data_IF_955236564279
#
_entry.id   IF_955236564279
#
_cell.length_a   1.000
_cell.length_b   1.000
_cell.length_c   1.000
_cell.angle_alpha   90.00
_cell.angle_beta   90.00
_cell.angle_gamma   90.00
#
_symmetry.space_group_name_H-M   'P 1'
#
loop_
_entity.id
_entity.type
_entity.pdbx_description
1 polymer ?
2 non-polymer ?
3 non-polymer ?
4 non-polymer ?
5 water ?
#
# COMPACT_ATOMS: atom_id res chain seq x y z
N UNK A 4 -6.98 26.84 -10.60
CA UNK A 4 -8.16 27.29 -9.89
C UNK A 4 -9.39 27.07 -10.78
N UNK A 5 -9.13 26.72 -12.03
CA UNK A 5 -10.15 26.28 -12.97
C UNK A 5 -11.00 25.13 -12.40
N UNK A 6 -10.46 24.47 -11.37
CA UNK A 6 -11.03 23.25 -10.80
C UNK A 6 -11.80 23.47 -9.49
N UNK A 7 -11.59 24.61 -8.86
CA UNK A 7 -12.31 24.95 -7.63
C UNK A 7 -13.83 24.74 -7.67
N UNK A 8 -14.50 25.08 -8.79
CA UNK A 8 -15.95 24.84 -8.80
C UNK A 8 -16.33 23.38 -8.58
N UNK A 9 -15.58 22.45 -9.15
CA UNK A 9 -15.86 21.03 -8.94
C UNK A 9 -15.54 20.67 -7.49
N UNK A 10 -14.52 21.33 -6.96
CA UNK A 10 -14.07 21.13 -5.58
C UNK A 10 -15.16 21.46 -4.55
N UNK A 11 -15.79 22.62 -4.71
CA UNK A 11 -16.86 23.05 -3.80
C UNK A 11 -18.06 22.10 -3.92
N UNK A 12 -18.42 21.77 -5.16
CA UNK A 12 -19.45 20.76 -5.39
C UNK A 12 -19.12 19.39 -4.78
N UNK A 13 -17.95 18.85 -5.15
CA UNK A 13 -17.53 17.54 -4.67
C UNK A 13 -17.60 17.44 -3.14
N UNK A 14 -17.32 18.54 -2.47
CA UNK A 14 -17.39 18.58 -1.02
C UNK A 14 -18.79 18.30 -0.53
N UNK A 15 -19.81 18.87 -1.16
CA UNK A 15 -21.17 18.61 -0.69
C UNK A 15 -21.59 17.16 -0.93
N UNK A 16 -21.14 16.56 -2.03
CA UNK A 16 -21.43 15.17 -2.33
C UNK A 16 -20.87 14.27 -1.22
N UNK A 17 -19.57 14.39 -0.97
CA UNK A 17 -18.86 13.63 0.06
C UNK A 17 -19.41 13.83 1.46
N UNK A 18 -19.63 15.10 1.84
CA UNK A 18 -20.22 15.40 3.15
C UNK A 18 -21.61 14.80 3.32
N UNK A 19 -22.37 14.79 2.23
CA UNK A 19 -23.72 14.23 2.30
C UNK A 19 -23.61 12.71 2.52
N UNK A 20 -22.78 12.05 1.70
CA UNK A 20 -22.53 10.62 1.86
C UNK A 20 -22.05 10.35 3.27
N UNK A 21 -21.05 11.11 3.70
CA UNK A 21 -20.56 10.92 5.06
C UNK A 21 -21.60 11.15 6.14
N UNK A 22 -22.48 12.13 5.94
CA UNK A 22 -23.54 12.38 6.89
C UNK A 22 -24.52 11.21 6.96
N UNK A 23 -24.83 10.63 5.81
CA UNK A 23 -25.67 9.43 5.80
C UNK A 23 -25.07 8.30 6.66
N UNK A 24 -23.79 7.98 6.44
CA UNK A 24 -23.14 6.94 7.27
C UNK A 24 -23.08 7.34 8.75
N UNK A 25 -22.67 8.58 9.02
CA UNK A 25 -22.54 9.06 10.40
C UNK A 25 -23.82 8.85 11.18
N UNK A 26 -24.95 9.06 10.52
CA UNK A 26 -26.24 9.06 11.19
C UNK A 26 -27.01 7.76 10.98
N UNK A 27 -26.40 6.79 10.31
CA UNK A 27 -26.95 5.45 10.28
C UNK A 27 -28.08 5.29 9.28
N UNK A 28 -28.00 6.07 8.21
CA UNK A 28 -28.95 5.98 7.12
C UNK A 28 -28.58 4.90 6.10
N UNK A 29 -27.30 4.54 6.09
CA UNK A 29 -26.76 3.54 5.18
C UNK A 29 -26.20 2.36 5.97
N UNK A 30 -26.33 1.18 5.39
CA UNK A 30 -26.01 -0.08 6.06
C UNK A 30 -24.50 -0.22 6.23
N UNK A 31 -24.09 -0.62 7.42
CA UNK A 31 -22.70 -0.94 7.69
C UNK A 31 -22.70 -2.43 7.99
N UNK A 32 -22.03 -3.20 7.13
CA UNK A 32 -22.03 -4.65 7.24
C UNK A 32 -20.85 -5.14 8.07
N UNK A 33 -21.01 -6.28 8.71
CA UNK A 33 -20.05 -6.81 9.66
C UNK A 33 -19.62 -8.23 9.29
N UNK A 34 -18.32 -8.42 9.09
CA UNK A 34 -17.79 -9.78 8.88
C UNK A 34 -17.59 -10.38 10.26
N UNK A 35 -17.62 -11.73 10.35
CA UNK A 35 -17.58 -12.35 11.68
C UNK A 35 -16.18 -12.55 12.25
N UNK A 36 -15.14 -12.02 11.61
CA UNK A 36 -13.79 -12.02 12.24
C UNK A 36 -13.28 -10.58 12.25
N UNK A 37 -12.23 -10.31 13.04
CA UNK A 37 -11.80 -8.90 13.10
C UNK A 37 -11.31 -8.32 11.76
N UNK A 38 -11.54 -7.03 11.57
CA UNK A 38 -11.16 -6.32 10.38
C UNK A 38 -10.37 -5.09 10.76
N UNK A 39 -9.19 -4.94 10.17
CA UNK A 39 -8.40 -3.74 10.35
C UNK A 39 -8.38 -3.01 9.04
N UNK A 40 -8.72 -1.72 9.07
CA UNK A 40 -8.66 -0.97 7.85
C UNK A 40 -7.42 -0.11 7.87
N UNK A 41 -6.78 -0.01 6.72
CA UNK A 41 -5.67 0.92 6.49
C UNK A 41 -6.04 1.78 5.30
N UNK A 42 -5.89 3.09 5.45
CA UNK A 42 -6.15 4.00 4.33
C UNK A 42 -5.63 5.39 4.53
N UNK A 43 -6.06 6.31 3.66
CA UNK A 43 -5.70 7.72 3.72
C UNK A 43 -6.79 8.65 3.19
N UNK A 44 -6.64 9.95 3.48
CA UNK A 44 -7.45 10.98 2.84
C UNK A 44 -7.12 11.19 1.37
N UNK A 45 -5.83 11.24 1.08
CA UNK A 45 -5.32 11.35 -0.29
C UNK A 45 -5.14 9.96 -0.84
N UNK A 46 -4.80 9.87 -2.13
CA UNK A 46 -4.58 8.56 -2.70
C UNK A 46 -3.38 7.87 -2.06
N UNK A 47 -3.58 6.61 -1.70
CA UNK A 47 -2.56 5.74 -1.13
C UNK A 47 -1.39 5.51 -2.08
N UNK A 48 -0.17 5.75 -1.59
CA UNK A 48 1.05 5.54 -2.35
C UNK A 48 1.90 4.44 -1.73
N UNK A 49 3.22 4.53 -1.90
CA UNK A 49 4.10 3.50 -1.35
C UNK A 49 3.96 3.40 0.19
N UNK A 50 3.63 4.52 0.83
CA UNK A 50 3.39 4.57 2.26
C UNK A 50 2.39 3.56 2.79
N UNK A 51 1.18 3.57 2.22
CA UNK A 51 0.14 2.64 2.63
C UNK A 51 0.59 1.20 2.37
N UNK A 52 1.25 1.01 1.24
CA UNK A 52 1.73 -0.32 0.87
C UNK A 52 2.73 -0.83 1.89
N UNK A 53 3.75 -0.01 2.18
CA UNK A 53 4.73 -0.33 3.22
C UNK A 53 4.04 -0.62 4.57
N UNK A 54 3.07 0.20 4.93
CA UNK A 54 2.43 -0.02 6.22
C UNK A 54 1.54 -1.28 6.25
N UNK A 55 0.85 -1.57 5.15
CA UNK A 55 0.01 -2.76 5.11
C UNK A 55 0.87 -4.01 5.33
N UNK A 56 2.03 -4.06 4.68
CA UNK A 56 2.93 -5.20 4.88
C UNK A 56 3.55 -5.24 6.28
N UNK A 57 3.91 -4.07 6.79
CA UNK A 57 4.41 -3.98 8.15
C UNK A 57 3.37 -4.55 9.12
N UNK A 58 2.12 -4.20 8.88
CA UNK A 58 1.03 -4.61 9.76
C UNK A 58 0.78 -6.10 9.66
N UNK A 59 0.85 -6.63 8.45
CA UNK A 59 0.55 -8.04 8.24
C UNK A 59 1.66 -8.85 8.89
N UNK A 60 2.84 -8.26 8.98
CA UNK A 60 3.93 -8.97 9.64
C UNK A 60 3.82 -8.93 11.16
N UNK A 61 3.15 -7.92 11.72
CA UNK A 61 2.89 -7.92 13.16
C UNK A 61 1.94 -9.04 13.50
N UNK A 62 1.16 -9.46 12.52
CA UNK A 62 0.11 -10.44 12.73
C UNK A 62 0.51 -11.83 12.25
N UNK A 63 1.81 -12.14 12.33
CA UNK A 63 2.32 -13.37 11.70
C UNK A 63 1.89 -14.65 12.42
N UNK A 64 1.32 -14.49 13.61
CA UNK A 64 0.82 -15.64 14.35
C UNK A 64 -0.69 -15.85 14.14
N UNK A 65 -1.25 -15.08 13.21
CA UNK A 65 -2.65 -15.20 12.79
C UNK A 65 -2.72 -15.57 11.31
N UNK A 66 -3.81 -16.21 10.91
CA UNK A 66 -4.08 -16.39 9.47
C UNK A 66 -4.60 -15.07 8.90
N UNK A 67 -3.78 -14.38 8.12
CA UNK A 67 -4.10 -13.04 7.64
C UNK A 67 -4.53 -13.05 6.17
N UNK A 68 -5.61 -12.33 5.88
CA UNK A 68 -6.05 -12.07 4.51
C UNK A 68 -6.21 -10.58 4.21
N UNK A 69 -5.54 -10.11 3.16
CA UNK A 69 -5.68 -8.72 2.77
C UNK A 69 -6.84 -8.61 1.79
N UNK A 70 -7.75 -7.67 2.01
CA UNK A 70 -8.83 -7.38 1.05
C UNK A 70 -8.49 -6.12 0.29
N UNK A 71 -8.13 -6.27 -0.98
CA UNK A 71 -7.77 -5.12 -1.80
C UNK A 71 -8.92 -4.83 -2.76
N UNK A 72 -8.94 -3.63 -3.31
CA UNK A 72 -9.99 -3.22 -4.23
C UNK A 72 -9.81 -3.84 -5.62
N UNK A 73 -8.58 -3.88 -6.09
CA UNK A 73 -8.35 -4.33 -7.46
C UNK A 73 -8.50 -3.18 -8.44
N UNK A 74 -7.77 -2.10 -8.22
CA UNK A 74 -7.72 -1.04 -9.22
C UNK A 74 -6.97 -1.54 -10.45
N UNK A 75 -7.41 -1.13 -11.63
CA UNK A 75 -6.78 -1.57 -12.88
C UNK A 75 -6.77 -3.09 -13.06
N UNK A 76 -7.89 -3.71 -12.67
CA UNK A 76 -8.05 -5.14 -12.75
C UNK A 76 -9.19 -5.35 -13.72
N UNK A 77 -9.05 -6.27 -14.66
CA UNK A 77 -10.05 -6.39 -15.69
C UNK A 77 -11.37 -6.66 -14.99
N UNK A 78 -12.38 -5.89 -15.36
CA UNK A 78 -13.72 -6.07 -14.82
C UNK A 78 -13.84 -5.92 -13.29
N UNK A 79 -14.48 -6.94 -12.73
CA UNK A 79 -15.04 -7.00 -11.38
C UNK A 79 -15.23 -8.45 -10.93
N UNK A 80 -15.97 -8.63 -9.84
CA UNK A 80 -16.17 -9.95 -9.25
C UNK A 80 -15.04 -10.27 -8.30
N UNK A 81 -15.34 -11.01 -7.24
CA UNK A 81 -14.34 -11.38 -6.24
C UNK A 81 -13.27 -12.34 -6.81
N UNK A 82 -12.00 -12.04 -6.51
CA UNK A 82 -10.88 -12.84 -7.03
C UNK A 82 -9.84 -13.17 -5.94
N UNK A 83 -9.59 -14.45 -5.71
CA UNK A 83 -8.49 -14.83 -4.83
C UNK A 83 -7.19 -14.66 -5.63
N UNK A 84 -6.32 -13.78 -5.14
CA UNK A 84 -5.07 -13.48 -5.84
C UNK A 84 -3.96 -14.39 -5.33
N UNK A 85 -3.93 -14.60 -4.02
CA UNK A 85 -2.86 -15.33 -3.35
C UNK A 85 -3.41 -16.11 -2.16
N UNK A 86 -3.01 -17.37 -2.04
CA UNK A 86 -3.42 -18.18 -0.88
C UNK A 86 -2.19 -18.39 -0.01
N UNK A 87 -2.12 -17.65 1.09
CA UNK A 87 -1.01 -17.76 2.03
C UNK A 87 0.35 -17.79 1.33
N UNK A 88 0.57 -16.84 0.43
CA UNK A 88 1.84 -16.66 -0.24
C UNK A 88 1.87 -17.15 -1.67
N UNK A 89 1.03 -18.15 -1.96
CA UNK A 89 1.02 -18.77 -3.28
C UNK A 89 0.09 -18.05 -4.25
N UNK A 90 0.70 -17.31 -5.19
CA UNK A 90 -0.05 -16.54 -6.18
C UNK A 90 -0.92 -17.46 -7.03
N UNK A 91 -2.16 -17.07 -7.22
CA UNK A 91 -3.10 -17.91 -7.97
C UNK A 91 -3.44 -17.35 -9.35
N UNK A 92 -2.99 -16.12 -9.62
CA UNK A 92 -3.21 -15.45 -10.91
C UNK A 92 -1.99 -14.62 -11.29
N UNK A 93 -1.92 -14.14 -12.53
CA UNK A 93 -0.82 -13.25 -12.95
C UNK A 93 -1.07 -11.82 -12.49
N UNK A 94 -0.04 -10.99 -12.59
CA UNK A 94 -0.15 -9.60 -12.17
C UNK A 94 -1.09 -8.81 -13.07
N UNK A 95 -1.26 -9.29 -14.30
CA UNK A 95 -2.20 -8.71 -15.24
C UNK A 95 -3.63 -8.75 -14.68
N UNK A 96 -4.08 -9.95 -14.33
CA UNK A 96 -5.45 -10.19 -13.89
C UNK A 96 -5.78 -9.58 -12.51
N UNK A 97 -4.75 -9.29 -11.73
CA UNK A 97 -4.93 -8.86 -10.34
C UNK A 97 -4.57 -7.41 -10.05
N UNK A 98 -3.77 -6.80 -10.93
CA UNK A 98 -3.23 -5.48 -10.68
C UNK A 98 -1.92 -5.52 -9.90
N UNK A 99 -1.12 -4.47 -10.01
CA UNK A 99 0.25 -4.49 -9.48
C UNK A 99 0.34 -4.55 -7.96
N UNK A 100 -0.43 -3.71 -7.27
CA UNK A 100 -0.34 -3.62 -5.82
C UNK A 100 -0.81 -4.89 -5.08
N UNK A 101 -1.97 -5.46 -5.50
CA UNK A 101 -2.32 -6.72 -4.83
C UNK A 101 -1.31 -7.82 -5.18
N UNK A 102 -0.88 -7.87 -6.45
CA UNK A 102 0.18 -8.79 -6.85
C UNK A 102 1.46 -8.54 -6.04
N UNK A 103 1.88 -7.29 -5.95
CA UNK A 103 3.10 -6.96 -5.21
C UNK A 103 3.00 -7.30 -3.73
N UNK A 104 1.88 -6.94 -3.11
CA UNK A 104 1.64 -7.28 -1.71
C UNK A 104 1.68 -8.78 -1.54
N UNK A 105 1.04 -9.48 -2.47
CA UNK A 105 1.04 -10.94 -2.46
C UNK A 105 2.48 -11.48 -2.53
N UNK A 106 3.28 -10.91 -3.43
CA UNK A 106 4.66 -11.39 -3.60
C UNK A 106 5.52 -11.09 -2.39
N UNK A 107 5.24 -9.99 -1.70
CA UNK A 107 6.04 -9.60 -0.55
C UNK A 107 5.59 -10.25 0.75
N UNK A 108 4.40 -10.83 0.74
CA UNK A 108 3.85 -11.48 1.93
C UNK A 108 3.63 -12.96 1.67
N UNK A 109 4.63 -13.76 2.01
CA UNK A 109 4.65 -15.19 1.71
C UNK A 109 3.65 -16.03 2.50
N UNK A 110 3.13 -15.49 3.60
CA UNK A 110 2.24 -16.25 4.45
C UNK A 110 0.87 -15.64 4.54
N UNK A 111 0.62 -14.64 3.70
CA UNK A 111 -0.63 -13.90 3.69
C UNK A 111 -1.46 -14.19 2.42
N UNK A 112 -2.77 -14.25 2.58
CA UNK A 112 -3.67 -14.41 1.44
C UNK A 112 -4.09 -13.02 0.96
N UNK A 113 -4.37 -12.89 -0.32
CA UNK A 113 -4.81 -11.62 -0.87
C UNK A 113 -6.05 -11.82 -1.74
N UNK A 114 -7.07 -11.02 -1.48
CA UNK A 114 -8.30 -11.12 -2.25
C UNK A 114 -8.65 -9.75 -2.81
N UNK A 115 -8.93 -9.72 -4.11
CA UNK A 115 -9.29 -8.49 -4.78
C UNK A 115 -10.79 -8.46 -5.02
N UNK A 116 -11.45 -7.42 -4.52
CA UNK A 116 -12.89 -7.30 -4.69
C UNK A 116 -13.29 -5.87 -4.41
N UNK A 117 -14.05 -5.27 -5.33
CA UNK A 117 -14.54 -3.90 -5.14
C UNK A 117 -15.44 -3.80 -3.90
N UNK A 118 -16.36 -4.74 -3.78
CA UNK A 118 -17.13 -4.87 -2.55
C UNK A 118 -16.32 -5.68 -1.54
N UNK A 119 -15.77 -5.01 -0.53
CA UNK A 119 -14.90 -5.69 0.41
C UNK A 119 -15.60 -6.77 1.23
N UNK A 120 -16.87 -6.55 1.57
CA UNK A 120 -17.65 -7.56 2.30
C UNK A 120 -17.73 -8.89 1.53
N UNK A 121 -18.15 -8.83 0.27
CA UNK A 121 -18.22 -10.05 -0.57
C UNK A 121 -16.87 -10.76 -0.65
N UNK A 122 -15.80 -9.97 -0.74
CA UNK A 122 -14.45 -10.49 -0.66
C UNK A 122 -14.18 -11.24 0.63
N UNK A 123 -14.55 -10.64 1.75
CA UNK A 123 -14.37 -11.27 3.04
C UNK A 123 -15.11 -12.60 3.11
N UNK A 124 -16.33 -12.62 2.57
CA UNK A 124 -17.13 -13.84 2.59
C UNK A 124 -16.46 -14.98 1.82
N UNK A 125 -15.99 -14.69 0.61
CA UNK A 125 -15.26 -15.68 -0.17
C UNK A 125 -14.01 -16.15 0.58
N UNK A 126 -13.23 -15.21 1.10
CA UNK A 126 -12.04 -15.55 1.88
C UNK A 126 -12.40 -16.48 3.04
N UNK A 127 -13.47 -16.15 3.73
CA UNK A 127 -13.89 -16.95 4.87
C UNK A 127 -14.19 -18.40 4.46
N UNK A 128 -14.88 -18.56 3.34
CA UNK A 128 -15.22 -19.89 2.85
C UNK A 128 -13.97 -20.68 2.45
N UNK A 129 -13.09 -20.05 1.68
CA UNK A 129 -11.98 -20.74 1.03
C UNK A 129 -10.67 -20.70 1.79
N UNK A 130 -10.49 -19.72 2.67
CA UNK A 130 -9.16 -19.47 3.23
C UNK A 130 -9.17 -19.55 4.74
N UNK A 131 -10.35 -19.47 5.35
CA UNK A 131 -10.50 -19.42 6.81
C UNK A 131 -9.51 -18.49 7.52
N UNK A 132 -9.52 -17.19 7.18
CA UNK A 132 -8.57 -16.31 7.84
C UNK A 132 -9.07 -15.92 9.21
N UNK A 133 -8.17 -15.45 10.08
CA UNK A 133 -8.53 -15.03 11.43
C UNK A 133 -8.63 -13.53 11.54
N UNK A 134 -8.10 -12.82 10.55
CA UNK A 134 -8.19 -11.36 10.55
C UNK A 134 -8.05 -10.82 9.14
N UNK A 135 -8.82 -9.78 8.82
CA UNK A 135 -8.76 -9.11 7.51
C UNK A 135 -8.01 -7.79 7.64
N UNK A 136 -7.21 -7.48 6.63
CA UNK A 136 -6.69 -6.12 6.52
C UNK A 136 -7.30 -5.52 5.28
N UNK A 137 -8.00 -4.38 5.44
CA UNK A 137 -8.53 -3.68 4.27
C UNK A 137 -7.42 -2.81 3.72
N UNK A 138 -6.93 -3.16 2.54
CA UNK A 138 -6.01 -2.29 1.84
C UNK A 138 -6.85 -1.14 1.28
N UNK A 139 -6.44 0.09 1.56
CA UNK A 139 -7.19 1.26 1.09
C UNK A 139 -8.68 1.27 1.46
N UNK A 140 -8.98 1.01 2.74
CA UNK A 140 -10.35 0.93 3.20
C UNK A 140 -11.03 2.07 3.96
N UNK A 141 -10.39 3.22 4.10
CA UNK A 141 -10.88 4.27 4.98
C UNK A 141 -12.22 4.81 4.47
N UNK A 142 -12.36 4.96 3.15
CA UNK A 142 -13.59 5.47 2.54
C UNK A 142 -14.69 4.42 2.41
N UNK A 143 -14.36 3.15 2.61
CA UNK A 143 -15.30 2.07 2.32
C UNK A 143 -16.16 1.77 3.57
N UNK A 144 -16.94 2.78 3.96
CA UNK A 144 -17.64 2.77 5.24
C UNK A 144 -18.71 1.69 5.34
N UNK A 145 -19.16 1.19 4.20
CA UNK A 145 -20.13 0.08 4.18
C UNK A 145 -19.62 -1.19 4.90
N UNK A 146 -18.31 -1.35 5.06
CA UNK A 146 -17.80 -2.49 5.82
C UNK A 146 -17.31 -2.02 7.17
N UNK A 147 -17.84 -2.63 8.24
CA UNK A 147 -17.39 -2.31 9.58
C UNK A 147 -15.93 -2.68 9.77
N UNK A 148 -15.16 -1.81 10.42
CA UNK A 148 -13.79 -2.18 10.80
C UNK A 148 -13.64 -2.01 12.29
N UNK A 149 -12.97 -2.95 12.92
CA UNK A 149 -12.75 -2.95 14.34
C UNK A 149 -11.59 -2.03 14.73
N UNK A 150 -10.72 -1.71 13.76
CA UNK A 150 -9.60 -0.80 13.99
C UNK A 150 -9.34 -0.02 12.70
N UNK A 151 -9.65 1.26 12.74
CA UNK A 151 -9.62 2.10 11.57
C UNK A 151 -8.34 2.89 11.63
N UNK A 152 -7.38 2.56 10.78
CA UNK A 152 -6.09 3.19 10.87
C UNK A 152 -5.95 4.14 9.70
N UNK A 153 -5.66 5.40 10.00
CA UNK A 153 -5.55 6.43 8.97
C UNK A 153 -4.12 6.87 8.85
N UNK A 154 -3.59 6.83 7.64
CA UNK A 154 -2.26 7.35 7.38
C UNK A 154 -2.40 8.80 6.92
N UNK A 155 -1.53 9.66 7.42
CA UNK A 155 -1.50 11.08 7.03
C UNK A 155 -0.04 11.47 6.78
N UNK A 156 0.23 12.10 5.65
CA UNK A 156 1.56 12.69 5.44
C UNK A 156 1.46 14.20 5.65
N UNK A 157 2.60 14.86 5.79
CA UNK A 157 2.65 16.31 5.98
C UNK A 157 1.81 17.06 4.94
N UNK A 158 1.94 16.64 3.69
CA UNK A 158 1.33 17.34 2.56
C UNK A 158 -0.20 17.36 2.63
N UNK A 159 -0.76 16.32 3.24
CA UNK A 159 -2.19 16.20 3.43
C UNK A 159 -2.78 17.39 4.21
N UNK A 160 -2.05 17.85 5.22
CA UNK A 160 -2.58 18.81 6.20
C UNK A 160 -2.83 20.20 5.61
N UNK A 161 -2.24 20.45 4.46
CA UNK A 161 -2.40 21.73 3.77
C UNK A 161 -2.87 21.51 2.33
N UNK A 162 -3.44 20.34 2.07
CA UNK A 162 -3.99 20.02 0.75
C UNK A 162 -5.45 20.46 0.70
N UNK A 163 -6.12 20.20 -0.43
CA UNK A 163 -7.51 20.59 -0.63
C UNK A 163 -8.22 19.45 -1.34
N UNK A 164 -9.55 19.48 -1.37
CA UNK A 164 -10.32 18.39 -1.97
C UNK A 164 -10.12 18.31 -3.47
N UNK A 165 -10.16 17.08 -3.99
CA UNK A 165 -10.26 16.83 -5.43
C UNK A 165 -11.33 17.73 -6.03
N UNK A 166 -11.15 18.18 -7.27
CA UNK A 166 -9.96 18.00 -8.12
C UNK A 166 -8.92 19.10 -7.92
N UNK A 167 -9.25 20.15 -7.19
CA UNK A 167 -8.32 21.24 -6.94
C UNK A 167 -7.10 20.76 -6.15
N UNK A 168 -7.30 19.83 -5.22
CA UNK A 168 -6.20 19.23 -4.50
C UNK A 168 -6.27 17.73 -4.58
N UNK A 169 -5.54 17.03 -3.69
CA UNK A 169 -5.57 15.56 -3.69
C UNK A 169 -6.46 14.91 -2.64
N UNK A 170 -7.06 15.69 -1.73
CA UNK A 170 -7.90 15.05 -0.70
C UNK A 170 -9.18 14.42 -1.28
N UNK A 171 -9.34 13.13 -1.04
CA UNK A 171 -10.59 12.44 -1.34
C UNK A 171 -11.69 12.84 -0.33
N UNK A 172 -11.28 13.30 0.85
CA UNK A 172 -12.22 13.71 1.90
C UNK A 172 -11.68 14.88 2.72
N UNK A 173 -12.59 15.73 3.25
CA UNK A 173 -12.16 16.87 4.08
C UNK A 173 -11.36 16.42 5.30
N UNK A 174 -10.48 17.27 5.84
CA UNK A 174 -9.60 16.85 6.94
C UNK A 174 -10.37 16.47 8.20
N UNK A 175 -11.57 16.99 8.37
CA UNK A 175 -12.38 16.76 9.55
C UNK A 175 -12.73 15.27 9.69
N UNK A 176 -12.66 14.56 8.58
CA UNK A 176 -13.03 13.15 8.51
C UNK A 176 -12.06 12.29 9.31
N UNK A 177 -10.98 12.91 9.75
CA UNK A 177 -9.97 12.21 10.54
C UNK A 177 -10.64 11.66 11.80
N UNK A 178 -11.60 12.42 12.33
CA UNK A 178 -12.37 11.99 13.49
C UNK A 178 -12.74 10.51 13.42
N UNK A 179 -12.86 9.96 12.21
CA UNK A 179 -13.25 8.57 12.04
C UNK A 179 -12.14 7.59 12.42
N UNK A 180 -10.91 8.08 12.56
CA UNK A 180 -9.77 7.20 12.80
C UNK A 180 -9.73 6.71 14.24
N UNK A 181 -9.35 5.45 14.43
CA UNK A 181 -9.05 4.96 15.78
C UNK A 181 -7.57 5.17 16.09
N UNK A 182 -6.76 5.27 15.04
CA UNK A 182 -5.32 5.42 15.17
C UNK A 182 -4.78 6.21 14.00
N UNK A 183 -3.84 7.09 14.26
CA UNK A 183 -3.17 7.84 13.20
C UNK A 183 -1.74 7.36 12.98
N UNK A 184 -1.34 7.22 11.72
CA UNK A 184 0.05 6.93 11.40
C UNK A 184 0.60 8.08 10.57
N UNK A 185 1.53 8.84 11.15
CA UNK A 185 2.17 9.99 10.48
C UNK A 185 3.33 9.51 9.60
N UNK A 186 3.16 9.59 8.29
CA UNK A 186 4.07 8.93 7.36
C UNK A 186 5.14 9.85 6.75
N UNK A 187 6.06 9.23 6.01
CA UNK A 187 7.18 9.92 5.37
C UNK A 187 7.99 10.77 6.34
N UNK A 188 8.22 10.23 7.54
CA UNK A 188 8.94 10.96 8.58
C UNK A 188 10.41 11.08 8.24
N UNK A 189 10.90 10.18 7.39
CA UNK A 189 12.27 10.25 6.91
C UNK A 189 12.49 11.49 6.05
N UNK A 190 11.52 11.81 5.19
CA UNK A 190 11.65 12.94 4.28
C UNK A 190 11.01 14.25 4.74
N UNK A 191 9.79 14.17 5.24
CA UNK A 191 9.05 15.38 5.65
C UNK A 191 8.44 15.24 7.03
N UNK A 192 9.28 15.33 8.06
CA UNK A 192 8.85 15.14 9.44
C UNK A 192 7.82 16.18 9.84
N UNK A 193 6.85 15.78 10.65
CA UNK A 193 5.88 16.71 11.23
C UNK A 193 5.29 16.09 12.49
N UNK A 194 4.69 16.93 13.32
CA UNK A 194 3.98 16.45 14.50
C UNK A 194 2.51 16.83 14.41
N UNK A 195 1.63 15.85 14.63
CA UNK A 195 0.20 16.10 14.63
C UNK A 195 -0.42 15.62 15.93
N UNK A 196 -1.21 16.46 16.59
CA UNK A 196 -1.90 16.01 17.80
C UNK A 196 -3.41 16.04 17.67
N UNK A 197 -4.05 14.88 17.85
CA UNK A 197 -5.51 14.79 17.81
C UNK A 197 -6.10 14.21 19.10
N UNK A 198 -5.25 13.64 19.95
CA UNK A 198 -5.69 12.97 21.15
C UNK A 198 -6.03 11.50 20.89
N UNK A 199 -5.96 11.12 19.61
CA UNK A 199 -6.04 9.73 19.19
C UNK A 199 -4.66 9.10 19.26
N UNK A 200 -4.59 7.78 19.46
CA UNK A 200 -3.30 7.08 19.35
C UNK A 200 -2.60 7.44 18.04
N UNK A 201 -1.34 7.84 18.12
CA UNK A 201 -0.61 8.40 16.99
C UNK A 201 0.80 7.79 16.92
N UNK A 202 1.27 7.46 15.71
CA UNK A 202 2.53 6.74 15.55
C UNK A 202 3.33 7.30 14.38
N UNK A 203 4.52 7.84 14.64
CA UNK A 203 5.38 8.32 13.56
C UNK A 203 5.91 7.12 12.76
N UNK A 204 5.85 7.20 11.43
CA UNK A 204 6.36 6.12 10.59
C UNK A 204 7.55 6.57 9.73
N UNK A 205 8.65 5.83 9.87
CA UNK A 205 9.87 6.07 9.11
C UNK A 205 10.04 4.87 8.21
N UNK A 206 10.60 5.06 7.03
CA UNK A 206 11.02 3.91 6.24
C UNK A 206 12.51 3.98 6.05
N UNK A 207 13.18 2.85 6.15
CA UNK A 207 14.63 2.82 6.06
C UNK A 207 15.12 1.70 5.17
N UNK A 208 16.21 1.97 4.45
CA UNK A 208 16.76 1.02 3.50
C UNK A 208 17.25 -0.23 4.20
N UNK A 209 16.72 -1.35 3.77
CA UNK A 209 17.02 -2.61 4.41
C UNK A 209 17.97 -3.46 3.58
N UNK A 210 17.45 -4.04 2.50
CA UNK A 210 18.19 -4.98 1.65
C UNK A 210 17.70 -4.88 0.22
N UNK A 211 18.09 -5.83 -0.63
CA UNK A 211 17.57 -5.88 -1.99
C UNK A 211 16.54 -7.00 -2.17
N UNK A 212 15.57 -6.75 -3.06
CA UNK A 212 14.65 -7.78 -3.54
C UNK A 212 15.11 -8.33 -4.89
N UNK A 213 15.42 -9.62 -4.95
CA UNK A 213 15.69 -10.25 -6.24
C UNK A 213 14.41 -10.51 -7.02
N UNK A 214 14.52 -11.18 -8.15
CA UNK A 214 13.39 -11.37 -9.06
C UNK A 214 12.42 -12.44 -8.60
N UNK A 215 12.79 -13.19 -7.56
CA UNK A 215 11.87 -14.14 -6.93
C UNK A 215 11.21 -13.49 -5.72
N UNK A 216 11.49 -12.21 -5.53
CA UNK A 216 10.98 -11.47 -4.38
C UNK A 216 11.42 -12.06 -3.05
N UNK A 217 12.70 -12.44 -2.98
CA UNK A 217 13.32 -12.78 -1.73
C UNK A 217 14.32 -11.70 -1.38
N UNK A 218 14.55 -11.50 -0.08
CA UNK A 218 15.53 -10.54 0.38
C UNK A 218 16.95 -11.06 0.13
N UNK A 219 17.77 -10.21 -0.46
CA UNK A 219 19.19 -10.47 -0.61
C UNK A 219 19.92 -9.24 -0.12
N UNK A 220 21.11 -9.44 0.48
CA UNK A 220 21.94 -8.29 0.85
C UNK A 220 22.30 -7.45 -0.36
N UNK A 221 22.47 -6.16 -0.11
CA UNK A 221 22.91 -5.22 -1.13
C UNK A 221 24.43 -5.18 -1.16
N UNK A 222 25.06 -6.06 -0.40
CA UNK A 222 26.52 -6.14 -0.36
C UNK A 222 27.06 -6.59 -1.70
N UNK A 223 26.25 -7.31 -2.46
CA UNK A 223 26.66 -7.84 -3.75
C UNK A 223 27.23 -6.76 -4.67
N UNK A 224 26.75 -5.54 -4.50
CA UNK A 224 27.24 -4.41 -5.29
C UNK A 224 28.19 -3.56 -4.47
N UNK A 225 29.00 -4.22 -3.65
CA UNK A 225 29.97 -3.52 -2.82
C UNK A 225 31.09 -2.96 -3.68
N UNK A 226 31.40 -3.65 -4.76
CA UNK A 226 32.43 -3.23 -5.69
C UNK A 226 31.95 -3.36 -7.12
N UNK A 227 30.73 -2.90 -7.38
CA UNK A 227 30.14 -2.99 -8.71
C UNK A 227 29.39 -1.72 -9.09
N UNK A 228 29.27 -1.50 -10.39
CA UNK A 228 28.48 -0.39 -10.92
C UNK A 228 27.19 -0.93 -11.52
N UNK A 229 26.11 -0.16 -11.43
CA UNK A 229 24.77 -0.68 -11.68
C UNK A 229 24.03 0.13 -12.76
N UNK A 230 23.21 -0.55 -13.56
CA UNK A 230 22.29 0.14 -14.45
C UNK A 230 20.93 0.18 -13.74
N UNK A 231 20.16 1.24 -13.94
CA UNK A 231 18.84 1.36 -13.33
C UNK A 231 17.81 1.89 -14.32
N UNK A 232 16.54 1.66 -14.02
CA UNK A 232 15.44 2.09 -14.89
C UNK A 232 14.08 2.09 -14.14
N UNK A 233 13.14 2.87 -14.66
CA UNK A 233 11.78 2.97 -14.11
C UNK A 233 10.80 3.43 -15.18
N UNK A 234 9.52 3.15 -14.98
CA UNK A 234 8.51 3.52 -15.96
C UNK A 234 7.55 4.67 -15.70
N UNK A 235 7.04 4.71 -14.47
CA UNK A 235 5.90 5.52 -14.06
C UNK A 235 6.16 7.01 -14.15
N UNK A 236 7.42 7.39 -14.28
CA UNK A 236 7.81 8.79 -14.18
C UNK A 236 8.29 9.04 -12.76
N UNK A 237 8.45 7.93 -12.03
CA UNK A 237 8.89 7.93 -10.66
C UNK A 237 10.41 7.86 -10.64
N UNK A 238 10.99 7.95 -11.83
CA UNK A 238 12.44 7.85 -12.00
C UNK A 238 13.19 9.00 -11.35
N UNK A 239 12.48 10.09 -11.09
CA UNK A 239 13.08 11.21 -10.37
C UNK A 239 13.05 10.79 -8.91
N UNK A 240 11.97 10.14 -8.51
CA UNK A 240 11.89 9.56 -7.16
C UNK A 240 13.00 8.54 -7.03
N UNK A 241 13.04 7.60 -7.98
CA UNK A 241 14.08 6.57 -8.04
C UNK A 241 15.47 7.20 -8.22
N UNK A 242 15.57 8.20 -9.10
CA UNK A 242 16.86 8.86 -9.34
C UNK A 242 17.40 9.47 -8.06
N UNK A 243 16.52 10.13 -7.29
CA UNK A 243 16.88 10.82 -6.05
C UNK A 243 17.30 9.82 -4.98
N UNK A 244 16.48 8.80 -4.75
CA UNK A 244 16.80 7.78 -3.72
C UNK A 244 18.10 7.06 -4.01
N UNK A 245 18.30 6.70 -5.28
CA UNK A 245 19.55 6.09 -5.72
C UNK A 245 20.70 7.04 -5.46
N UNK A 246 20.49 8.31 -5.81
CA UNK A 246 21.45 9.36 -5.51
C UNK A 246 21.62 9.51 -4.00
N UNK A 247 20.50 9.46 -3.29
CA UNK A 247 20.50 9.57 -1.82
C UNK A 247 21.16 8.36 -1.15
N UNK A 248 21.18 7.25 -1.88
CA UNK A 248 21.79 6.02 -1.41
C UNK A 248 23.23 5.87 -1.87
N UNK A 249 23.72 6.83 -2.64
CA UNK A 249 25.10 6.82 -3.08
C UNK A 249 25.52 5.57 -3.84
N UNK A 250 24.67 5.09 -4.75
CA UNK A 250 24.97 3.88 -5.49
C UNK A 250 25.54 4.17 -6.87
N UNK A 251 26.68 3.54 -7.17
CA UNK A 251 27.36 3.70 -8.45
C UNK A 251 26.40 3.30 -9.56
N UNK A 252 26.04 4.24 -10.42
CA UNK A 252 25.19 3.91 -11.57
C UNK A 252 25.92 4.11 -12.90
N UNK A 253 26.12 3.02 -13.64
CA UNK A 253 26.76 3.06 -14.95
C UNK A 253 25.94 3.81 -16.01
N UNK A 254 24.64 3.54 -16.02
CA UNK A 254 23.74 4.04 -17.05
C UNK A 254 22.35 4.11 -16.47
N UNK A 255 21.44 4.84 -17.13
CA UNK A 255 20.13 5.03 -16.53
C UNK A 255 19.06 5.19 -17.62
N UNK A 256 18.01 4.37 -17.53
CA UNK A 256 16.99 4.29 -18.58
C UNK A 256 15.61 4.72 -18.11
N UNK A 257 14.77 5.13 -19.05
CA UNK A 257 13.40 5.55 -18.74
C UNK A 257 12.36 5.01 -19.72
N UNK A 258 11.17 4.73 -19.19
CA UNK A 258 10.09 4.10 -19.94
C UNK A 258 8.75 4.69 -19.51
N UNK A 259 7.69 4.49 -20.32
CA UNK A 259 6.35 4.94 -19.95
C UNK A 259 5.90 4.39 -18.61
N UNK A 260 4.88 4.99 -17.99
CA UNK A 260 4.42 4.58 -16.66
C UNK A 260 3.92 3.15 -16.65
N UNK A 261 3.33 2.77 -17.77
CA UNK A 261 2.58 1.53 -17.89
C UNK A 261 3.45 0.37 -18.30
N UNK A 262 4.68 0.70 -18.74
CA UNK A 262 5.57 -0.24 -19.43
C UNK A 262 5.50 -1.70 -18.95
N UNK A 263 5.24 -2.59 -19.92
CA UNK A 263 4.92 -4.00 -19.64
C UNK A 263 6.13 -4.93 -19.79
N UNK A 264 7.19 -4.42 -20.40
CA UNK A 264 8.44 -5.16 -20.57
C UNK A 264 8.26 -6.45 -21.37
N UNK A 265 7.33 -6.41 -22.32
CA UNK A 265 7.12 -7.56 -23.21
C UNK A 265 8.37 -7.84 -24.03
N UNK A 266 9.20 -6.80 -24.16
CA UNK A 266 10.44 -6.90 -24.92
C UNK A 266 11.65 -6.25 -24.22
N UNK A 267 11.71 -6.32 -22.90
CA UNK A 267 12.90 -5.90 -22.17
C UNK A 267 14.04 -6.90 -22.39
N UNK A 268 15.24 -6.41 -22.71
CA UNK A 268 16.35 -7.28 -23.08
C UNK A 268 17.67 -6.90 -22.39
N UNK A 269 17.92 -7.43 -21.18
CA UNK A 269 19.11 -7.08 -20.40
C UNK A 269 20.37 -7.86 -20.79
N UNK A 270 21.52 -7.36 -20.38
CA UNK A 270 22.79 -8.00 -20.72
C UNK A 270 23.20 -9.01 -19.66
N UNK A 271 23.44 -10.24 -20.10
CA UNK A 271 24.08 -11.27 -19.31
C UNK A 271 25.28 -10.69 -18.54
N UNK A 272 25.27 -10.82 -17.22
CA UNK A 272 26.43 -10.45 -16.42
C UNK A 272 26.45 -9.03 -15.87
N UNK A 273 25.51 -8.20 -16.29
CA UNK A 273 25.39 -6.86 -15.73
C UNK A 273 24.39 -6.94 -14.58
N UNK A 274 24.27 -5.87 -13.80
CA UNK A 274 23.32 -5.83 -12.67
C UNK A 274 22.35 -4.66 -12.82
N UNK A 275 21.07 -4.92 -12.61
CA UNK A 275 20.01 -3.92 -12.79
C UNK A 275 19.25 -3.65 -11.49
N UNK A 276 18.87 -2.40 -11.29
CA UNK A 276 17.96 -2.03 -10.22
C UNK A 276 16.72 -1.40 -10.84
N UNK A 277 15.54 -1.83 -10.39
CA UNK A 277 14.29 -1.23 -10.87
C UNK A 277 13.33 -1.10 -9.68
N UNK A 278 12.09 -0.65 -9.93
CA UNK A 278 11.10 -0.54 -8.86
C UNK A 278 10.35 -1.86 -8.70
N UNK A 279 9.91 -2.19 -7.46
CA UNK A 279 9.14 -3.41 -7.20
C UNK A 279 7.98 -3.55 -8.18
N UNK A 280 7.32 -2.44 -8.49
CA UNK A 280 6.20 -2.44 -9.41
C UNK A 280 6.63 -2.87 -10.82
N UNK A 281 7.88 -2.57 -11.18
CA UNK A 281 8.44 -2.98 -12.47
C UNK A 281 9.02 -4.39 -12.37
N UNK A 282 9.64 -4.69 -11.22
CA UNK A 282 10.24 -6.00 -10.96
C UNK A 282 9.26 -7.14 -11.19
N UNK A 283 7.99 -6.88 -10.86
CA UNK A 283 6.88 -7.78 -11.13
C UNK A 283 6.96 -8.36 -12.55
N UNK A 284 7.29 -7.51 -13.51
CA UNK A 284 7.27 -7.89 -14.92
C UNK A 284 8.56 -8.59 -15.33
N UNK A 285 9.56 -8.56 -14.45
CA UNK A 285 10.88 -9.05 -14.79
C UNK A 285 11.33 -10.27 -14.00
N UNK A 286 10.35 -11.02 -13.49
CA UNK A 286 10.66 -12.28 -12.83
C UNK A 286 11.16 -13.24 -13.89
N UNK A 287 12.19 -14.00 -13.58
CA UNK A 287 12.80 -14.86 -14.58
C UNK A 287 14.21 -14.37 -14.85
N UNK A 288 14.38 -13.05 -14.76
CA UNK A 288 15.68 -12.41 -14.95
C UNK A 288 16.32 -12.17 -13.59
N UNK A 289 17.44 -12.85 -13.38
CA UNK A 289 18.35 -12.57 -12.28
C UNK A 289 19.23 -11.41 -12.70
N UNK A 290 19.83 -10.74 -11.73
CA UNK A 290 20.68 -9.60 -12.04
C UNK A 290 19.80 -8.37 -12.21
N UNK A 291 18.51 -8.57 -12.00
CA UNK A 291 17.56 -7.48 -11.93
C UNK A 291 17.02 -7.46 -10.51
N UNK A 292 17.11 -6.31 -9.85
CA UNK A 292 16.70 -6.21 -8.45
C UNK A 292 15.88 -4.95 -8.19
N UNK A 293 15.24 -4.92 -7.02
CA UNK A 293 14.58 -3.72 -6.54
C UNK A 293 15.13 -3.35 -5.17
N UNK A 294 14.96 -2.09 -4.78
CA UNK A 294 15.41 -1.63 -3.47
C UNK A 294 14.35 -2.02 -2.43
N UNK A 295 14.78 -2.56 -1.29
CA UNK A 295 13.81 -2.92 -0.25
C UNK A 295 13.90 -2.08 1.02
N UNK A 296 12.78 -1.48 1.39
CA UNK A 296 12.69 -0.65 2.59
C UNK A 296 11.84 -1.30 3.69
N UNK A 297 12.17 -0.98 4.95
CA UNK A 297 11.43 -1.49 6.10
C UNK A 297 10.83 -0.32 6.87
N UNK A 298 9.66 -0.54 7.46
CA UNK A 298 9.03 0.49 8.28
C UNK A 298 9.57 0.46 9.71
N UNK A 299 9.90 1.62 10.25
CA UNK A 299 10.16 1.74 11.69
C UNK A 299 9.08 2.62 12.30
N UNK A 300 8.31 2.06 13.22
CA UNK A 300 7.20 2.78 13.81
C UNK A 300 7.48 3.13 15.28
N UNK A 301 7.35 4.40 15.63
CA UNK A 301 7.53 4.83 17.02
C UNK A 301 6.39 4.30 17.87
N UNK A 302 6.68 3.97 19.13
CA UNK A 302 5.69 3.41 20.06
C UNK A 302 5.05 2.14 19.50
N UNK A 303 5.86 1.32 18.84
CA UNK A 303 5.41 0.08 18.21
C UNK A 303 4.54 -0.76 19.16
N UNK A 304 5.00 -0.89 20.39
CA UNK A 304 4.31 -1.72 21.40
C UNK A 304 2.88 -1.26 21.70
N UNK A 305 2.62 0.04 21.59
CA UNK A 305 1.27 0.56 21.76
C UNK A 305 0.40 0.09 20.60
N UNK A 306 0.95 0.10 19.39
CA UNK A 306 0.14 -0.22 18.23
C UNK A 306 -0.29 -1.67 18.35
N UNK A 307 0.66 -2.50 18.75
CA UNK A 307 0.45 -3.93 18.87
C UNK A 307 -0.61 -4.22 19.94
N UNK A 308 -0.62 -3.42 21.00
CA UNK A 308 -1.60 -3.54 22.06
C UNK A 308 -2.99 -3.23 21.53
N UNK A 309 -3.08 -2.18 20.72
CA UNK A 309 -4.32 -1.74 20.14
C UNK A 309 -4.85 -2.83 19.21
N UNK A 310 -3.96 -3.36 18.39
CA UNK A 310 -4.32 -4.38 17.42
C UNK A 310 -4.92 -5.63 18.06
N UNK A 311 -4.26 -6.15 19.08
CA UNK A 311 -4.68 -7.43 19.64
C UNK A 311 -5.93 -7.34 20.53
N UNK A 312 -6.35 -6.13 20.84
CA UNK A 312 -7.59 -5.94 21.58
C UNK A 312 -8.80 -6.29 20.72
N UNK A 313 -8.61 -6.32 19.41
CA UNK A 313 -9.70 -6.64 18.49
C UNK A 313 -10.03 -8.13 18.53
N UNK A 314 -9.15 -8.95 19.11
CA UNK A 314 -9.39 -10.39 19.10
C UNK A 314 -10.20 -10.93 20.29
N UNK A 315 -10.87 -10.06 21.04
CA UNK A 315 -11.79 -10.52 22.09
C UNK A 315 -13.26 -10.41 21.69
X LIG B 1 18.86 -15.07 -15.89
X LIG B 1 17.84 -15.67 -16.67
X LIG B 1 20.02 -14.69 -16.80
X LIG B 1 20.98 -15.73 -16.80
X LIG B 1 20.62 -13.39 -16.29
X LIG B 1 21.94 -13.26 -16.78
X LIG C 1 -16.21 6.14 -2.78
X LIG C 1 -16.23 7.41 -2.03
X LIG C 1 -17.34 8.34 -2.52
X LIG C 1 -17.39 8.45 -3.97
X LIG C 1 -17.20 7.23 -4.73
X LIG C 1 -16.01 6.43 -4.21
X LIG C 1 -18.21 9.49 -4.57
X LIG C 1 -19.67 9.07 -4.66
X LIG C 1 -20.31 9.79 -5.70
X LIG C 1 -15.09 5.30 -2.33
X LIG C 1 -15.53 3.84 -2.17
X LIG C 1 -14.19 2.64 -1.85
X LIG C 1 -14.74 1.44 -1.22
X LIG C 1 -13.17 3.25 -0.99
X LIG C 1 -13.53 2.21 -3.09
X LIG D 1 11.02 2.22 -5.38
X LIG D 1 12.38 1.87 -5.60
X LIG D 1 10.92 3.74 -5.36
X LIG D 1 11.01 4.17 -4.02
X LIG D 1 9.61 4.21 -5.95
X LIG D 1 9.22 3.38 -7.03
X LIG E 1 7.34 -1.71 -1.01
X LIG E 1 6.62 -0.56 -1.44
X LIG E 1 8.85 -1.46 -1.10
X LIG E 1 9.51 -2.32 -0.21
X LIG E 1 9.17 -0.01 -0.73
X LIG E 1 8.49 0.86 -1.59
X LIG F 1 12.17 -17.16 -20.73
X LIG F 1 11.85 -18.49 -21.11
X LIG F 1 12.33 -17.06 -19.22
X LIG F 1 11.19 -16.41 -18.68
X LIG F 1 13.57 -16.27 -18.85
X LIG F 1 13.24 -14.90 -18.75
X LIG G 1 0.86 6.74 1.28
#
# INVERSE_FOLDING_TARGET
>A
MLRSSLLPFSYLYEKIINFRNTLYDKGFLKIKKLPVPVISVGNLSVGGSGKTSFVMYLADLLKDKRVCILSRGYKRKSKGTLIVSEYGNLKVSWEEAGDEPYLMAKLLPHVSVVASEDRYKGGLLALEKLSPEVFILDDGFQHRKLHRDLNILLLKKKDLKDRLLPAGNLREPLKEIRRADALVLTYQEVEPFEFFTGKPTFKMFREFCCLLNSDFEEVPFDILKEREVIAFSGLGDNGQFRKVLKNLGIKVKEFMSFPDHYDYSDFTPEEGEIYLTTPKDLIKLQGYENVFALNFKVKLEREEKLKKLIYRIFY
>B hetero
1 GOL C1 O1 C2 O2 C3 O3
>C hetero
1 EPE N1 C2 C3 N4 C5 C6 C7 C8 O8 C9 C10 S O1S O2S O3S
>D hetero
1 GOL C1 O1 C2 O2 C3 O3
>E hetero
1 GOL C1 O1 C2 O2 C3 O3
>F hetero
1 GOL C1 O1 C2 O2 C3 O3
>G hetero
1 CL CL
#
